data_IF_558646441854
#
_entry.id   IF_558646441854
#
_cell.length_a   1.000
_cell.length_b   1.000
_cell.length_c   1.000
_cell.angle_alpha   90.00
_cell.angle_beta   90.00
_cell.angle_gamma   90.00
#
_symmetry.space_group_name_H-M   'P 1'
#
loop_
_entity.id
_entity.type
_entity.pdbx_description
1 polymer ?
#
# COMPACT_ATOMS: atom_id res chain seq x y z
N UNK A 1 49.55 18.24 84.26
CA UNK A 1 49.14 16.31 84.22
C UNK A 1 48.10 16.32 83.93
N UNK A 2 48.07 16.14 82.69
CA UNK A 2 46.47 15.37 81.87
C UNK A 2 46.33 15.62 80.39
N UNK A 3 46.82 14.70 79.75
CA UNK A 3 46.53 15.10 78.18
C UNK A 3 44.82 14.73 77.68
N UNK A 4 44.92 15.44 77.32
CA UNK A 4 42.79 14.98 76.39
C UNK A 4 43.33 15.29 75.00
N UNK A 5 43.36 13.65 74.74
CA UNK A 5 43.54 14.13 73.47
C UNK A 5 42.36 14.13 72.44
N UNK A 6 41.96 15.22 71.37
CA UNK A 6 40.77 15.17 70.59
C UNK A 6 40.74 14.51 69.11
N UNK A 7 39.69 13.35 69.10
CA UNK A 7 38.95 13.14 68.15
C UNK A 7 38.56 13.68 67.46
N UNK A 8 39.11 13.49 65.99
CA UNK A 8 38.61 14.25 65.13
C UNK A 8 37.37 13.41 63.95
N UNK A 9 36.54 13.71 63.96
CA UNK A 9 35.42 13.03 63.50
C UNK A 9 35.63 12.60 61.83
N UNK A 10 35.45 11.60 61.34
CA UNK A 10 35.45 11.43 59.67
C UNK A 10 34.24 11.48 59.01
N UNK A 11 34.25 12.31 58.08
CA UNK A 11 33.30 13.02 57.25
C UNK A 11 32.81 11.51 56.08
N UNK A 12 31.59 10.86 56.24
CA UNK A 12 31.53 9.59 55.37
C UNK A 12 31.10 10.34 53.98
N UNK A 13 31.62 10.93 52.97
CA UNK A 13 31.06 10.83 51.30
C UNK A 13 30.34 9.54 51.35
N UNK A 14 29.26 9.95 51.26
CA UNK A 14 27.96 9.29 50.04
C UNK A 14 28.28 9.85 48.96
N UNK A 15 28.46 8.48 48.25
CA UNK A 15 28.39 8.94 46.86
C UNK A 15 26.50 8.18 46.31
N UNK A 16 26.20 9.26 46.31
CA UNK A 16 24.58 8.98 45.59
C UNK A 16 24.79 8.44 43.78
N UNK A 17 24.49 7.20 43.31
CA UNK A 17 24.50 6.56 42.49
C UNK A 17 23.70 7.16 41.88
N UNK A 18 23.48 8.06 40.82
CA UNK A 18 21.97 8.67 40.37
C UNK A 18 22.03 6.98 39.06
N UNK A 19 21.06 6.43 39.18
CA UNK A 19 20.89 5.10 38.26
C UNK A 19 19.58 5.90 36.95
N UNK A 20 20.47 6.64 36.19
CA UNK A 20 19.46 7.04 35.36
C UNK A 20 18.91 5.69 34.26
N UNK A 21 17.32 5.30 34.35
CA UNK A 21 16.86 5.03 33.89
C UNK A 21 16.27 5.30 32.32
N UNK A 22 17.63 5.19 31.23
CA UNK A 22 17.30 5.34 30.43
C UNK A 22 16.04 4.78 29.76
N UNK A 23 14.68 5.45 29.56
CA UNK A 23 13.64 4.56 29.12
C UNK A 23 13.59 4.58 27.69
N UNK A 24 14.29 3.71 26.92
CA UNK A 24 14.11 3.76 25.49
C UNK A 24 12.58 3.40 25.39
N UNK A 25 12.45 4.25 24.35
CA UNK A 25 11.43 4.69 23.60
C UNK A 25 11.11 3.43 22.33
N UNK A 26 10.83 1.83 22.57
CA UNK A 26 10.53 1.05 21.47
C UNK A 26 9.21 2.01 20.93
N UNK A 27 10.10 2.70 19.99
CA UNK A 27 9.12 3.03 18.63
C UNK A 27 8.50 1.93 18.10
N UNK A 28 7.62 1.34 18.02
CA UNK A 28 7.30 -0.44 17.55
C UNK A 28 6.68 0.25 16.04
N UNK A 29 7.47 0.39 14.76
CA UNK A 29 7.03 0.09 13.66
C UNK A 29 6.28 -0.75 13.80
N UNK A 30 4.62 -0.57 13.76
CA UNK A 30 3.63 -1.05 13.13
C UNK A 30 4.02 -1.31 11.76
N UNK A 31 4.29 -1.90 11.16
CA UNK A 31 4.67 -3.02 9.86
C UNK A 31 3.37 -2.20 9.01
N UNK A 32 3.39 -1.37 8.68
CA UNK A 32 2.16 -0.82 7.49
C UNK A 32 2.79 -0.88 6.13
N UNK A 33 2.93 -1.73 5.66
CA UNK A 33 3.12 -2.07 3.89
C UNK A 33 3.24 -1.06 3.02
N UNK A 34 3.66 0.00 2.61
CA UNK A 34 4.27 0.77 1.73
C UNK A 34 3.80 0.31 0.27
N UNK A 35 2.72 0.81 -0.69
CA UNK A 35 3.10 0.44 -1.64
C UNK A 35 4.49 0.87 -2.51
N UNK A 36 4.86 0.25 -3.63
CA UNK A 36 6.06 0.10 -4.19
C UNK A 36 6.44 1.06 -4.93
N UNK A 37 7.51 1.88 -5.13
CA UNK A 37 7.34 2.83 -6.08
C UNK A 37 7.54 1.89 -7.65
N UNK A 38 6.26 2.44 -8.33
CA UNK A 38 5.94 1.86 -10.00
C UNK A 38 6.36 3.13 -11.11
N UNK A 39 6.72 2.94 -11.71
CA UNK A 39 6.63 3.84 -12.66
C UNK A 39 5.83 2.71 -14.07
N UNK A 40 4.68 3.30 -14.87
CA UNK A 40 3.82 2.45 -15.62
C UNK A 40 4.00 3.31 -17.31
N UNK A 41 3.58 2.65 -18.14
CA UNK A 41 2.97 3.33 -19.09
C UNK A 41 1.60 3.03 -20.07
N UNK A 42 0.58 4.17 -19.46
CA UNK A 42 -0.72 3.65 -20.12
C UNK A 42 -0.69 3.15 -21.36
N UNK A 43 -1.93 2.65 -21.79
CA UNK A 43 -2.45 2.15 -23.28
C UNK A 43 -2.03 3.54 -24.29
N UNK A 44 -2.15 4.48 -24.18
CA UNK A 44 -2.00 5.85 -24.60
C UNK A 44 -1.10 6.19 -24.72
N UNK A 45 0.24 5.47 -24.33
CA UNK A 45 1.45 6.07 -24.54
C UNK A 45 1.86 6.85 -23.45
N UNK A 46 1.23 7.33 -22.49
CA UNK A 46 1.75 8.60 -21.47
C UNK A 46 2.65 8.01 -20.41
N UNK A 47 3.64 7.99 -19.65
CA UNK A 47 4.07 7.43 -18.69
C UNK A 47 3.76 8.11 -17.21
N UNK A 48 3.70 7.47 -16.44
CA UNK A 48 2.97 7.77 -14.78
C UNK A 48 3.49 6.89 -13.83
N UNK A 49 3.95 7.36 -12.31
CA UNK A 49 3.84 6.87 -11.41
C UNK A 49 2.91 6.17 -10.49
N UNK A 50 2.80 5.38 -9.81
CA UNK A 50 1.84 5.61 -8.75
C UNK A 50 2.23 6.33 -7.79
N UNK A 51 3.03 6.87 -7.58
CA UNK A 51 3.22 8.33 -6.59
C UNK A 51 2.58 9.60 -6.63
N UNK A 52 2.20 9.73 -8.27
CA UNK A 52 1.39 10.75 -8.50
C UNK A 52 -0.36 10.29 -7.92
N UNK A 53 -0.47 9.25 -7.62
CA UNK A 53 -1.50 9.32 -6.72
C UNK A 53 -1.74 8.99 -5.43
N UNK A 54 -1.06 9.50 -5.13
CA UNK A 54 -0.87 10.04 -3.41
C UNK A 54 -1.77 11.23 -3.76
N UNK A 55 -2.66 11.11 -1.91
CA UNK A 55 -4.18 11.62 -2.19
C UNK A 55 -5.29 11.10 -2.33
N UNK A 56 -5.16 9.99 -2.97
CA UNK A 56 -6.11 9.04 -3.54
C UNK A 56 -5.78 7.66 -3.23
N UNK A 57 -7.46 7.53 -2.94
CA UNK A 57 -7.63 5.94 -2.42
C UNK A 57 -7.40 4.68 -3.93
N UNK A 58 -6.30 4.27 -3.74
CA UNK A 58 -6.27 3.70 -4.95
C UNK A 58 -6.49 1.62 -5.24
N UNK A 59 -6.86 1.44 -5.89
CA UNK A 59 -6.92 -0.24 -6.50
C UNK A 59 -6.25 -0.33 -7.43
N UNK A 60 -5.20 -1.50 -6.99
CA UNK A 60 -4.61 -1.72 -7.83
C UNK A 60 -4.74 -3.44 -8.12
N UNK A 61 -4.90 -3.72 -9.59
CA UNK A 61 -6.01 -4.93 -9.74
C UNK A 61 -4.95 -5.63 -10.47
N UNK A 62 -4.42 -6.83 -10.85
CA UNK A 62 -3.84 -7.72 -11.33
C UNK A 62 -4.45 -8.58 -11.79
N UNK A 63 -4.49 -8.44 -13.33
CA UNK A 63 -5.89 -9.66 -14.09
C UNK A 63 -4.67 -10.23 -15.56
N UNK A 64 -5.57 -10.52 -16.39
CA UNK A 64 -4.92 -10.97 -17.58
C UNK A 64 -6.99 -11.43 -18.56
N UNK A 65 -6.58 -11.40 -19.35
CA UNK A 65 -7.74 -11.35 -20.68
C UNK A 65 -8.36 -12.55 -20.53
N UNK A 66 -7.24 -13.94 -20.24
CA UNK A 66 -7.29 -15.35 -20.20
C UNK A 66 -7.84 -15.85 -18.97
N UNK A 67 -7.94 -15.01 -17.71
CA UNK A 67 -8.34 -15.35 -16.62
C UNK A 67 -10.00 -14.68 -16.53
N UNK A 68 -10.60 -15.94 -16.64
CA UNK A 68 -12.43 -16.08 -16.35
C UNK A 68 -12.86 -15.39 -14.98
N UNK A 69 -12.36 -15.34 -14.09
CA UNK A 69 -12.48 -14.43 -12.89
C UNK A 69 -12.34 -13.46 -13.08
N UNK A 70 -11.23 -12.25 -13.40
CA UNK A 70 -11.08 -11.64 -13.78
C UNK A 70 -11.67 -10.26 -14.56
N UNK A 71 -11.93 -11.55 -15.43
CA UNK A 71 -13.16 -10.85 -16.64
C UNK A 71 -14.75 -10.49 -16.25
N UNK A 72 -15.15 -11.73 -15.41
CA UNK A 72 -16.28 -11.78 -14.59
C UNK A 72 -16.14 -10.33 -13.68
N UNK A 73 -15.11 -10.00 -13.06
CA UNK A 73 -15.37 -9.01 -12.14
C UNK A 73 -14.84 -7.46 -12.56
N UNK A 74 -14.41 -7.29 -13.80
CA UNK A 74 -14.40 -6.07 -14.62
C UNK A 74 -16.08 -4.77 -14.36
N UNK A 75 -17.27 -5.39 -14.82
CA UNK A 75 -18.41 -4.96 -14.29
C UNK A 75 -18.34 -4.34 -12.72
N UNK A 76 -18.18 -5.02 -11.74
CA UNK A 76 -17.96 -4.24 -10.65
C UNK A 76 -17.12 -3.07 -10.20
N UNK A 77 -15.55 -3.93 -10.75
CA UNK A 77 -14.90 -2.71 -10.77
C UNK A 77 -15.26 -1.32 -11.57
N UNK A 78 -15.67 -1.35 -12.80
CA UNK A 78 -16.47 -0.17 -13.40
C UNK A 78 -17.22 0.68 -12.53
N UNK A 79 -18.21 -0.25 -12.30
CA UNK A 79 -19.51 0.75 -11.37
C UNK A 79 -18.47 0.91 -9.99
N UNK A 80 -17.80 0.33 -9.31
CA UNK A 80 -17.10 1.06 -8.27
C UNK A 80 -16.56 2.57 -8.57
N UNK A 81 -15.64 2.05 -9.78
CA UNK A 81 -15.08 3.55 -10.07
C UNK A 81 -15.83 4.68 -10.67
N UNK A 82 -16.81 4.50 -11.56
CA UNK A 82 -17.68 5.41 -11.60
C UNK A 82 -18.29 6.20 -10.53
N UNK A 83 -18.58 5.26 -9.49
CA UNK A 83 -19.57 5.74 -8.34
C UNK A 83 -18.03 6.55 -7.27
N UNK A 84 -17.13 6.31 -7.18
CA UNK A 84 -15.94 6.81 -6.35
C UNK A 84 -14.68 7.75 -6.79
N UNK A 85 -14.69 7.74 -7.97
CA UNK A 85 -13.73 8.34 -9.15
C UNK A 85 -14.13 10.11 -8.66
N UNK A 86 -15.16 10.54 -8.51
CA UNK A 86 -15.15 11.84 -8.24
C UNK A 86 -15.36 12.23 -7.00
N UNK A 87 -14.73 11.84 -6.06
CA UNK A 87 -14.40 11.48 -4.69
C UNK A 87 -13.13 11.35 -4.24
N UNK A 88 -12.08 11.10 -5.49
CA UNK A 88 -10.60 10.62 -5.09
C UNK A 88 -10.65 9.21 -5.61
N UNK A 89 -11.23 8.18 -5.50
CA UNK A 89 -10.71 6.92 -5.88
C UNK A 89 -10.49 6.73 -7.11
N UNK A 90 -9.34 6.10 -7.44
CA UNK A 90 -8.37 5.20 -8.66
C UNK A 90 -8.80 4.19 -8.66
N UNK A 91 -8.32 3.30 -10.09
CA UNK A 91 -8.46 2.07 -10.46
C UNK A 91 -6.94 1.47 -11.12
N UNK A 92 -6.22 1.24 -10.82
CA UNK A 92 -5.25 0.44 -11.64
C UNK A 92 -5.29 -0.61 -12.15
N UNK A 93 -5.64 -1.25 -13.29
CA UNK A 93 -5.98 -2.21 -14.09
C UNK A 93 -4.30 -2.83 -14.82
N UNK A 94 -3.87 -3.54 -14.00
CA UNK A 94 -2.44 -3.92 -14.14
C UNK A 94 -2.82 -5.40 -15.39
N UNK A 95 -2.42 -5.69 -16.45
CA UNK A 95 -2.37 -7.05 -17.03
C UNK A 95 -0.98 -8.13 -16.66
N UNK A 96 -1.19 -8.81 -16.45
CA UNK A 96 0.19 -9.99 -16.44
C UNK A 96 0.82 -9.79 -17.91
N UNK A 97 2.35 -10.21 -17.39
CA UNK A 97 3.45 -10.11 -18.45
C UNK A 97 3.14 -11.51 -19.54
N UNK A 98 1.89 -12.20 -19.29
CA UNK A 98 2.26 -13.28 -19.81
C UNK A 98 0.58 -13.14 -20.59
N UNK A 99 0.51 -12.15 -20.64
CA UNK A 99 -1.04 -11.78 -21.42
C UNK A 99 -0.77 -10.83 -22.81
N UNK A 100 -0.95 -11.44 -23.74
CA UNK A 100 -0.42 -11.06 -25.45
C UNK A 100 -1.17 -8.96 -25.06
N UNK A 101 -0.26 -7.90 -25.62
CA UNK A 101 -0.38 -6.50 -25.28
C UNK A 101 -1.66 -6.27 -26.30
N UNK A 102 -2.17 -6.97 -27.49
CA UNK A 102 -2.76 -6.54 -28.78
C UNK A 102 -4.42 -7.10 -27.69
N UNK A 103 -4.28 -8.65 -27.30
CA UNK A 103 -5.58 -8.61 -26.32
C UNK A 103 -6.01 -7.90 -25.70
N UNK A 104 -5.51 -7.04 -24.31
CA UNK A 104 -5.16 -6.56 -23.63
C UNK A 104 -5.59 -5.20 -24.06
N UNK A 105 -5.57 -4.49 -25.18
CA UNK A 105 -5.76 -3.09 -25.87
C UNK A 105 -7.41 -3.26 -26.11
N UNK A 106 -7.49 -4.83 -27.21
CA UNK A 106 -8.68 -4.79 -27.53
C UNK A 106 -9.88 -4.94 -26.32
N UNK A 107 -9.65 -6.01 -25.35
CA UNK A 107 -10.52 -6.12 -24.66
C UNK A 107 -10.50 -4.55 -23.86
N UNK A 108 -9.69 -3.69 -23.08
CA UNK A 108 -10.05 -2.52 -23.03
C UNK A 108 -10.69 -1.44 -23.65
N UNK A 109 -10.28 -1.44 -24.92
CA UNK A 109 -11.28 -0.12 -25.93
C UNK A 109 -12.67 -1.43 -26.02
N UNK A 110 -12.60 -2.75 -26.49
CA UNK A 110 -14.28 -2.98 -26.49
C UNK A 110 -15.26 -3.13 -25.43
N UNK A 111 -14.40 -2.81 -24.16
CA UNK A 111 -15.60 -2.42 -22.63
C UNK A 111 -15.51 -1.58 -22.09
N UNK A 112 -14.78 -0.69 -23.16
CA UNK A 112 -14.53 0.92 -22.68
C UNK A 112 -14.37 1.44 -21.25
N UNK A 113 -13.30 0.42 -20.82
CA UNK A 113 -13.16 0.49 -19.38
C UNK A 113 -12.56 1.97 -19.20
N UNK A 114 -12.91 2.60 -18.32
CA UNK A 114 -12.82 4.23 -17.91
C UNK A 114 -11.52 4.44 -16.92
N UNK A 115 -10.98 3.23 -16.02
CA UNK A 115 -9.76 3.58 -15.43
C UNK A 115 -8.62 3.12 -16.21
N UNK A 116 -7.48 3.50 -16.15
CA UNK A 116 -5.77 2.73 -16.08
C UNK A 116 -5.92 1.56 -16.68
N UNK A 117 -5.53 1.32 -17.53
CA UNK A 117 -5.15 0.05 -18.31
C UNK A 117 -3.68 -0.20 -17.96
N UNK A 118 -2.56 -0.91 -17.55
CA UNK A 118 -1.37 -0.93 -17.98
C UNK A 118 -1.25 -2.23 -18.20
N UNK A 119 0.04 -2.33 -19.41
CA UNK A 119 0.52 -3.93 -19.42
C UNK A 119 2.16 -3.95 -18.61
N UNK A 120 1.76 -4.99 -17.88
CA UNK A 120 2.79 -5.33 -17.54
C UNK A 120 4.37 -6.38 -18.31
N UNK A 121 4.58 -5.84 -19.33
CA UNK A 121 5.46 -6.60 -20.04
C UNK A 121 6.61 -7.33 -19.65
N UNK A 122 6.86 -7.07 -18.34
CA UNK A 122 8.46 -7.44 -18.02
C UNK A 122 7.89 -8.06 -16.59
N UNK A 123 6.95 -7.82 -15.92
CA UNK A 123 6.58 -8.32 -14.60
C UNK A 123 7.08 -7.76 -13.67
N UNK A 124 7.61 -6.91 -13.82
CA UNK A 124 8.50 -5.71 -12.73
C UNK A 124 7.95 -5.10 -12.13
N UNK A 125 6.32 -5.05 -12.45
CA UNK A 125 5.03 -4.13 -11.26
C UNK A 125 4.85 -5.56 -10.22
N UNK A 126 4.20 -6.36 -11.25
CA UNK A 126 3.94 -7.95 -10.21
C UNK A 126 5.09 -7.95 -9.21
N UNK A 127 6.33 -8.50 -9.67
CA UNK A 127 7.38 -8.10 -8.84
C UNK A 127 7.24 -7.67 -7.50
N UNK A 128 7.58 -6.19 -7.84
CA UNK A 128 7.50 -4.69 -6.77
C UNK A 128 6.47 -4.62 -6.03
N UNK A 129 4.97 -5.86 -6.02
CA UNK A 129 4.23 -6.03 -5.41
C UNK A 129 4.05 -7.02 -4.29
N UNK A 130 4.86 -7.49 -4.62
CA UNK A 130 5.24 -8.87 -3.74
C UNK A 130 4.84 -10.40 -4.28
N UNK A 131 5.76 -10.34 -5.74
CA UNK A 131 5.78 -11.65 -6.74
C UNK A 131 4.10 -11.52 -6.84
N UNK A 132 3.56 -11.10 -7.47
CA UNK A 132 2.04 -11.36 -7.67
C UNK A 132 1.84 -12.39 -8.39
N UNK A 133 1.82 -13.54 -8.25
CA UNK A 133 1.74 -14.96 -9.39
C UNK A 133 0.22 -15.34 -9.96
N UNK A 134 -1.06 -15.22 -8.68
CA UNK A 134 -1.93 -15.62 -9.23
C UNK A 134 -2.98 -14.06 -9.58
N UNK A 135 -4.17 -14.70 -10.23
CA UNK A 135 -5.17 -13.73 -11.04
C UNK A 135 -6.59 -14.31 -10.90
N UNK A 136 -7.61 -13.18 -10.48
CA UNK A 136 -7.22 -12.37 -10.03
C UNK A 136 -6.47 -11.12 -8.60
N UNK A 137 -5.44 -10.73 -8.45
CA UNK A 137 -5.34 -10.76 -7.23
C UNK A 137 -5.62 -9.01 -7.12
N UNK A 138 -6.04 -8.10 -5.94
CA UNK A 138 -6.21 -6.80 -5.66
C UNK A 138 -5.55 -6.40 -4.43
N UNK A 139 -4.91 -5.28 -4.14
CA UNK A 139 -4.59 -4.67 -3.20
C UNK A 139 -5.30 -2.97 -3.23
N UNK A 140 -5.71 -2.72 -2.21
CA UNK A 140 -6.49 -1.20 -1.81
C UNK A 140 -4.89 -0.46 -1.28
N UNK A 141 -5.02 0.74 -1.51
CA UNK A 141 -3.89 1.49 -0.45
C UNK A 141 -4.61 2.84 -0.75
N UNK A 142 -4.13 3.09 0.30
CA UNK A 142 -4.91 4.91 1.29
C UNK A 142 -3.94 5.92 0.36
N UNK A 143 -4.41 6.64 1.09
CA UNK A 143 -3.98 8.59 0.49
C UNK A 143 -2.48 8.55 0.80
N UNK A 144 -2.34 7.65 2.00
CA UNK A 144 -0.95 7.95 1.99
C UNK A 144 0.22 6.93 1.57
N UNK A 145 -0.52 6.13 0.57
CA UNK A 145 0.22 5.48 -0.15
C UNK A 145 0.90 3.75 0.82
N UNK A 146 -0.18 3.48 1.53
CA UNK A 146 0.01 2.52 2.41
C UNK A 146 -1.12 1.43 1.89
N UNK A 147 -0.47 -0.10 1.76
CA UNK A 147 -1.40 -0.92 1.09
C UNK A 147 -2.20 -1.30 2.20
N UNK A 148 -3.74 -1.21 2.20
CA UNK A 148 -4.75 -1.59 3.72
C UNK A 148 -5.56 -2.66 3.39
N UNK A 149 -5.41 -3.76 2.23
CA UNK A 149 -6.07 -4.55 2.09
C UNK A 149 -5.54 -5.54 0.73
N UNK A 150 -5.31 -6.67 0.92
CA UNK A 150 -5.43 -7.60 -0.31
C UNK A 150 -6.14 -8.70 -0.27
N UNK A 151 -6.70 -8.75 -1.46
CA UNK A 151 -7.32 -10.46 -1.94
C UNK A 151 -6.38 -10.91 -2.94
N UNK A 152 -6.16 -12.17 -2.55
CA UNK A 152 -5.87 -13.45 -3.94
C UNK A 152 -6.60 -14.00 -3.98
N UNK A 153 -7.37 -13.90 -5.38
CA UNK A 153 -8.61 -14.03 -5.89
C UNK A 153 -9.61 -13.44 -6.13
N UNK A 154 -10.96 -13.87 -6.39
CA UNK A 154 -11.97 -12.74 -6.58
C UNK A 154 -12.08 -11.48 -5.47
N UNK A 155 -12.06 -10.24 -6.17
CA UNK A 155 -12.29 -9.34 -4.92
C UNK A 155 -13.93 -9.23 -4.38
N UNK A 156 -13.54 -9.30 -2.97
CA UNK A 156 -15.15 -8.48 -1.76
C UNK A 156 -15.46 -7.30 -2.65
N UNK A 157 -16.10 -6.91 -3.44
CA UNK A 157 -16.81 -5.65 -3.78
C UNK A 157 -17.89 -5.23 -2.97
N UNK A 158 -18.32 -6.28 -1.76
CA UNK A 158 -19.28 -5.92 -1.10
C UNK A 158 -18.36 -5.14 0.30
N UNK A 159 -17.35 -5.50 0.41
CA UNK A 159 -16.62 -5.07 1.69
C UNK A 159 -15.54 -4.09 1.03
N UNK A 160 -15.37 -3.61 -0.36
CA UNK A 160 -14.26 -2.92 -0.82
C UNK A 160 -15.60 -1.74 -0.79
N UNK A 161 -16.70 -1.20 -1.34
CA UNK A 161 -17.14 -0.05 -1.11
C UNK A 161 -17.15 0.53 0.12
N UNK A 162 -17.75 -0.21 1.33
CA UNK A 162 -17.49 0.39 2.32
C UNK A 162 -16.15 0.95 2.64
N UNK A 163 -15.08 0.13 2.55
CA UNK A 163 -13.59 0.37 3.00
C UNK A 163 -13.41 1.84 1.93
N UNK A 164 -13.68 2.04 0.55
CA UNK A 164 -13.20 3.11 0.10
C UNK A 164 -13.40 4.31 0.28
N UNK A 165 -14.73 4.19 0.70
CA UNK A 165 -15.71 5.48 1.60
C UNK A 165 -15.01 6.00 2.96
N UNK A 166 -14.79 4.95 3.91
CA UNK A 166 -14.05 5.37 4.74
C UNK A 166 -12.54 5.83 4.75
N UNK A 167 -11.84 5.16 3.81
CA UNK A 167 -10.71 5.99 3.73
C UNK A 167 -10.62 6.93 2.72
N UNK A 168 -11.34 7.71 2.02
CA UNK A 168 -11.45 8.61 1.32
C UNK A 168 -11.71 9.68 2.56
N UNK A 169 -12.50 9.51 3.57
CA UNK A 169 -13.03 10.19 4.54
C UNK A 169 -12.07 10.60 5.40
N UNK A 170 -10.97 10.00 5.33
CA UNK A 170 -9.06 10.31 6.39
C UNK A 170 -8.86 10.99 5.48
N UNK A 171 -7.99 11.97 6.25
CA UNK A 171 -7.29 13.19 5.66
C UNK A 171 -5.30 12.92 5.73
#
# INVERSE_FOLDING_TARGET
MRFVRALAPLASMALAAGAGLSLAMLAGCSGVEQAPAVSYTLLDGRHADLASLRGHVVLVNFWATSCAPCVEEMPAMVANWRRFSPQGFETLAVSMAYDAPALVSNFAQSRALPFPVVIDNTGEIAHRFGDVQFTPTSLLINKRGEIVRRWVGKTDFAALAPLIAQLDAER
#
